data_IF_395944227677
#
_entry.id   IF_395944227677
#
_cell.length_a   1.000
_cell.length_b   1.000
_cell.length_c   1.000
_cell.angle_alpha   90.00
_cell.angle_beta   90.00
_cell.angle_gamma   90.00
#
_symmetry.space_group_name_H-M   'P 1'
#
loop_
_entity.id
_entity.type
_entity.pdbx_description
1 polymer ?
#
# COMPACT_ATOMS: atom_id res chain seq x y z
N UNK A 1 15.23 42.57 2.13
CA UNK A 1 14.18 41.72 1.84
C UNK A 1 14.34 40.76 0.59
N UNK A 2 14.84 39.08 0.76
CA UNK A 2 14.82 38.61 0.15
C UNK A 2 13.14 38.01 -0.17
N UNK A 3 13.02 36.79 -1.31
CA UNK A 3 12.13 36.07 -1.68
C UNK A 3 12.74 35.00 -1.68
N UNK A 4 11.87 33.62 -0.79
CA UNK A 4 12.30 32.19 -0.25
C UNK A 4 10.97 31.85 -0.91
N UNK A 5 11.30 30.52 -1.62
CA UNK A 5 10.40 29.28 -1.96
C UNK A 5 10.28 28.35 -0.73
N UNK A 6 8.83 28.08 -0.49
CA UNK A 6 8.92 27.08 0.56
C UNK A 6 8.00 25.67 0.07
N UNK A 7 8.34 24.49 0.61
CA UNK A 7 7.24 23.76 -0.16
C UNK A 7 6.71 22.98 1.51
N UNK A 8 5.81 22.56 1.60
CA UNK A 8 5.44 21.64 3.16
C UNK A 8 5.58 20.24 2.43
N UNK A 9 6.66 19.85 3.75
CA UNK A 9 6.83 18.47 3.36
C UNK A 9 5.71 17.21 3.81
N UNK A 10 4.93 15.96 3.44
CA UNK A 10 3.80 15.22 3.35
C UNK A 10 2.73 15.96 3.44
N UNK A 11 2.73 17.34 3.35
CA UNK A 11 0.93 17.53 2.46
C UNK A 11 0.52 17.82 1.20
N UNK A 12 -0.30 17.46 0.26
CA UNK A 12 -0.19 17.87 -0.33
C UNK A 12 -0.70 19.40 -1.04
N UNK A 13 0.03 19.88 -1.76
CA UNK A 13 0.41 21.24 -2.05
C UNK A 13 1.42 22.14 -3.20
N UNK A 14 1.35 23.34 -3.91
CA UNK A 14 2.44 23.77 -4.43
C UNK A 14 3.32 24.38 -3.94
N UNK A 15 4.72 24.72 -4.14
CA UNK A 15 5.03 25.87 -3.38
C UNK A 15 4.96 26.78 -3.55
N UNK A 16 5.03 28.29 -2.08
CA UNK A 16 4.91 29.38 -2.15
C UNK A 16 5.89 30.07 -1.78
N UNK A 17 6.11 31.42 -2.07
CA UNK A 17 6.73 32.44 -1.58
C UNK A 17 6.78 33.42 -0.68
N UNK A 18 7.31 33.22 0.61
CA UNK A 18 7.60 34.42 1.45
C UNK A 18 8.60 35.21 1.26
N UNK A 19 8.31 36.40 2.26
CA UNK A 19 9.36 37.44 1.95
C UNK A 19 9.42 37.75 3.54
N UNK A 20 10.88 37.94 3.54
CA UNK A 20 11.42 38.22 5.22
C UNK A 20 12.72 39.26 4.27
N UNK A 21 13.09 40.27 5.66
CA UNK A 21 14.70 40.79 5.36
C UNK A 21 16.28 40.02 5.77
N UNK A 22 16.85 40.31 5.34
CA UNK A 22 18.32 39.31 5.44
C UNK A 22 18.71 39.56 7.17
N UNK A 23 18.34 40.83 7.67
CA UNK A 23 18.51 40.68 8.87
C UNK A 23 17.44 39.94 10.04
N UNK A 24 16.39 39.71 9.62
CA UNK A 24 15.51 38.91 10.12
C UNK A 24 15.89 37.17 10.75
N UNK A 25 15.88 37.03 11.45
CA UNK A 25 16.08 35.92 11.92
C UNK A 25 15.10 34.25 11.16
N UNK A 26 15.53 33.38 11.26
CA UNK A 26 14.55 32.15 10.88
C UNK A 26 13.60 31.86 11.83
N UNK A 27 13.81 32.68 13.28
CA UNK A 27 11.98 32.15 13.74
C UNK A 27 10.70 33.52 13.03
N UNK A 28 11.63 34.73 12.67
CA UNK A 28 10.61 35.19 11.62
C UNK A 28 10.39 34.81 10.62
N UNK A 29 11.23 33.76 9.92
CA UNK A 29 10.22 33.58 8.87
C UNK A 29 9.48 32.45 9.05
N UNK A 30 9.45 31.34 10.09
CA UNK A 30 8.76 30.61 10.98
C UNK A 30 7.25 31.26 10.78
N UNK A 31 7.01 32.75 11.21
CA UNK A 31 5.94 33.10 11.65
C UNK A 31 5.49 33.78 10.16
N UNK A 32 6.43 34.57 9.29
CA UNK A 32 6.05 34.35 7.63
C UNK A 32 5.22 33.76 7.13
N UNK A 33 5.86 32.16 6.91
CA UNK A 33 5.26 30.99 6.61
C UNK A 33 3.78 30.65 7.50
N UNK A 34 3.72 30.90 8.40
CA UNK A 34 2.47 30.63 9.31
C UNK A 34 1.37 31.68 8.57
N UNK A 35 1.99 32.67 8.66
CA UNK A 35 1.16 33.74 8.08
C UNK A 35 0.53 33.59 6.55
N UNK A 36 1.69 33.43 5.69
CA UNK A 36 1.19 32.79 4.50
C UNK A 36 -0.03 31.68 3.72
N UNK A 37 0.10 30.69 5.23
CA UNK A 37 -0.43 29.64 5.02
C UNK A 37 -1.58 29.33 6.29
N UNK A 38 -2.51 30.03 6.23
CA UNK A 38 -3.34 30.00 7.88
C UNK A 38 -3.63 28.91 7.87
N UNK A 39 -4.15 28.58 6.57
CA UNK A 39 -5.18 27.29 6.71
C UNK A 39 -4.85 26.00 6.93
N UNK A 40 -3.42 25.60 6.09
CA UNK A 40 -2.18 24.40 6.62
C UNK A 40 -1.89 24.27 8.07
N UNK A 41 -1.82 26.15 8.95
CA UNK A 41 -1.25 25.88 10.19
C UNK A 41 -2.18 26.01 10.71
N UNK A 42 -3.20 25.85 10.54
CA UNK A 42 -4.38 26.61 11.75
C UNK A 42 -4.26 26.62 12.86
N UNK A 43 -3.89 24.87 13.24
CA UNK A 43 -3.26 24.64 14.73
C UNK A 43 -2.11 24.29 14.83
N UNK A 44 -1.23 25.05 14.37
CA UNK A 44 0.40 25.09 14.82
C UNK A 44 0.57 26.16 14.97
N UNK A 45 1.21 26.05 16.25
CA UNK A 45 2.23 27.77 16.52
C UNK A 45 3.72 27.76 15.31
N UNK A 46 3.79 28.54 15.41
CA UNK A 46 4.74 29.28 14.49
C UNK A 46 6.05 28.31 14.97
N UNK A 47 6.39 28.70 15.88
CA UNK A 47 7.75 27.97 16.96
C UNK A 47 7.71 26.84 16.59
N UNK A 48 6.70 25.93 16.55
CA UNK A 48 6.27 24.40 16.09
C UNK A 48 6.63 23.90 14.85
N UNK A 49 6.75 24.84 13.69
CA UNK A 49 7.24 24.64 12.61
C UNK A 49 9.10 24.30 12.29
N UNK A 50 9.30 23.10 11.55
CA UNK A 50 10.56 22.87 11.53
C UNK A 50 10.64 22.94 9.96
N UNK A 51 12.03 24.04 10.05
CA UNK A 51 12.30 24.53 8.67
C UNK A 51 13.85 24.13 8.45
N UNK A 52 14.03 23.37 7.56
CA UNK A 52 15.22 22.73 6.70
C UNK A 52 16.06 23.38 5.34
N UNK A 53 16.92 23.45 5.21
CA UNK A 53 17.30 23.77 4.10
C UNK A 53 16.75 22.49 2.59
N UNK A 54 16.51 23.33 1.37
CA UNK A 54 16.31 22.60 0.31
C UNK A 54 17.63 22.25 -0.30
N UNK A 55 18.32 21.86 0.18
CA UNK A 55 19.87 22.15 -0.09
C UNK A 55 21.02 20.88 -0.52
N UNK A 56 20.98 19.95 -1.21
CA UNK A 56 21.99 18.80 -1.34
C UNK A 56 23.38 19.18 -0.13
N UNK A 57 23.84 17.61 -0.20
CA UNK A 57 25.08 17.61 0.33
C UNK A 57 26.07 18.29 -0.60
N UNK A 58 25.83 18.44 -1.64
CA UNK A 58 26.82 18.52 -2.50
C UNK A 58 26.82 20.44 -2.90
N UNK A 59 25.48 21.01 -1.70
CA UNK A 59 25.76 22.06 -1.99
C UNK A 59 24.81 22.76 -3.42
N UNK A 60 24.20 21.80 -4.06
CA UNK A 60 23.06 22.05 -5.23
C UNK A 60 21.86 22.56 -3.95
N UNK A 61 20.65 23.57 -4.87
CA UNK A 61 19.60 23.63 -4.29
C UNK A 61 18.29 23.09 -5.43
N UNK A 62 17.85 22.35 -4.62
CA UNK A 62 16.25 21.88 -5.05
C UNK A 62 15.58 22.48 -6.20
N UNK A 63 15.82 22.37 -7.61
CA UNK A 63 14.76 22.55 -8.72
C UNK A 63 13.33 22.23 -8.25
N UNK A 64 12.81 23.79 -8.33
CA UNK A 64 10.84 23.86 -8.71
C UNK A 64 10.30 22.36 -9.63
N UNK A 65 11.17 22.54 -10.50
CA UNK A 65 10.93 21.06 -11.44
C UNK A 65 11.53 20.18 -11.47
N UNK A 66 11.92 19.52 -10.66
CA UNK A 66 12.40 18.25 -9.53
C UNK A 66 11.62 17.37 -9.49
N UNK A 67 12.01 16.16 -10.33
CA UNK A 67 10.58 14.95 -10.06
C UNK A 67 10.18 15.11 -8.74
N UNK A 68 11.63 14.86 -8.35
CA UNK A 68 10.99 14.87 -6.48
C UNK A 68 9.68 15.50 -5.75
N UNK A 69 10.48 16.98 -6.24
CA UNK A 69 9.43 18.54 -5.59
C UNK A 69 7.99 18.58 -6.27
N UNK A 70 7.97 17.72 -8.11
CA UNK A 70 6.60 18.06 -8.27
C UNK A 70 5.75 16.57 -8.10
N UNK A 71 6.53 15.26 -7.16
CA UNK A 71 5.98 14.62 -6.11
C UNK A 71 5.22 15.08 -4.76
N UNK A 72 6.08 15.85 -4.41
CA UNK A 72 5.56 16.49 -3.18
C UNK A 72 4.34 17.39 -3.40
N UNK A 73 4.33 17.74 -4.85
CA UNK A 73 2.87 18.37 -5.02
C UNK A 73 1.56 17.75 -4.49
N UNK A 74 1.70 16.14 -4.76
CA UNK A 74 0.80 15.28 -4.47
C UNK A 74 0.55 14.70 -2.62
N UNK A 75 1.75 15.25 -2.44
CA UNK A 75 1.86 14.92 -0.72
C UNK A 75 2.55 13.83 -0.73
N UNK A 76 3.63 13.33 -1.83
CA UNK A 76 4.65 12.19 -1.67
C UNK A 76 5.66 12.97 -0.48
N UNK A 77 6.43 12.29 -0.23
CA UNK A 77 8.04 12.27 0.74
C UNK A 77 9.30 11.51 -0.39
N UNK A 78 10.21 12.40 -0.96
CA UNK A 78 10.74 11.45 -1.99
C UNK A 78 11.38 10.89 -1.23
N UNK A 79 12.73 10.42 -1.31
CA UNK A 79 13.71 9.94 -0.35
C UNK A 79 15.24 10.76 -0.14
N UNK A 80 15.12 11.45 -1.65
CA UNK A 80 16.15 12.71 -1.39
C UNK A 80 15.48 13.93 -0.83
N UNK A 81 14.09 14.05 -0.56
CA UNK A 81 14.02 15.29 0.26
C UNK A 81 13.80 14.88 2.17
N UNK A 82 13.60 13.44 2.10
CA UNK A 82 13.92 12.94 3.40
C UNK A 82 15.65 13.15 4.05
N UNK A 83 16.57 12.64 3.07
CA UNK A 83 17.53 13.05 3.46
C UNK A 83 17.67 14.21 3.66
N UNK A 84 17.20 15.36 3.28
CA UNK A 84 17.58 17.13 3.58
C UNK A 84 16.81 17.44 5.00
N UNK A 85 16.04 16.40 5.68
CA UNK A 85 15.06 16.57 6.85
C UNK A 85 16.41 16.63 7.84
N UNK A 86 17.01 16.47 7.84
CA UNK A 86 18.94 15.50 9.04
C UNK A 86 19.07 17.21 10.05
N UNK A 87 18.90 18.28 9.74
CA UNK A 87 19.49 19.35 10.60
C UNK A 87 18.64 20.49 10.21
N UNK A 88 17.54 20.56 11.24
CA UNK A 88 17.17 21.96 11.41
C UNK A 88 17.60 23.53 11.71
N UNK A 89 17.59 24.28 10.72
CA UNK A 89 17.75 25.64 10.70
C UNK A 89 17.74 26.60 12.16
N UNK A 90 18.79 26.60 12.72
CA UNK A 90 18.34 27.58 14.04
C UNK A 90 17.33 28.45 14.13
N UNK A 91 17.10 28.74 14.74
CA UNK A 91 15.71 29.84 14.92
C UNK A 91 16.46 31.22 14.82
N UNK A 92 17.62 31.26 15.30
CA UNK A 92 18.55 32.26 16.02
C UNK A 92 19.17 32.76 14.42
N UNK A 93 19.43 31.92 13.72
CA UNK A 93 20.59 32.34 12.21
C UNK A 93 19.34 33.63 11.83
N UNK A 94 20.55 33.88 11.50
CA UNK A 94 19.90 35.31 10.44
C UNK A 94 19.87 35.06 8.98
N UNK A 95 19.01 35.45 8.30
CA UNK A 95 18.00 34.84 7.17
C UNK A 95 19.43 35.33 6.05
N UNK A 96 19.94 35.87 6.44
CA UNK A 96 21.32 36.83 4.71
C UNK A 96 22.27 35.50 5.15
N UNK A 97 22.83 34.95 6.16
CA UNK A 97 23.90 33.85 6.43
C UNK A 97 23.11 32.58 5.92
N UNK A 98 21.94 31.93 6.53
CA UNK A 98 21.81 30.91 6.25
C UNK A 98 21.38 30.80 4.75
N UNK A 99 20.98 31.90 3.99
CA UNK A 99 20.66 31.96 2.13
C UNK A 99 21.46 32.35 1.74
N UNK A 100 22.56 32.26 1.92
CA UNK A 100 23.73 33.28 1.32
C UNK A 100 24.22 32.60 -0.22
N UNK A 101 24.10 33.53 -1.38
CA UNK A 101 24.09 32.68 -2.62
C UNK A 101 22.72 31.89 -2.98
N UNK A 102 21.74 31.96 -2.38
CA UNK A 102 20.80 31.02 -2.49
C UNK A 102 20.06 31.50 -4.37
N UNK A 103 19.92 30.85 -5.44
CA UNK A 103 19.52 30.93 -6.61
C UNK A 103 17.75 32.00 -5.92
N UNK A 104 17.61 32.37 -6.56
CA UNK A 104 16.55 33.56 -6.71
C UNK A 104 15.21 32.89 -7.58
N UNK A 105 15.47 32.04 -8.50
CA UNK A 105 14.30 31.74 -9.69
C UNK A 105 14.51 30.01 -9.97
N UNK A 106 13.50 29.58 -9.81
CA UNK A 106 13.17 28.29 -10.42
C UNK A 106 13.32 27.15 -9.50
N UNK A 107 14.18 27.35 -8.01
CA UNK A 107 14.19 26.78 -6.44
C UNK A 107 13.63 26.97 -5.13
N UNK A 108 13.70 25.72 -4.73
CA UNK A 108 12.88 25.85 -3.47
C UNK A 108 13.80 25.84 -2.51
N UNK A 109 13.67 27.05 -1.46
CA UNK A 109 15.19 27.31 -0.31
C UNK A 109 14.33 26.49 0.59
N UNK A 110 13.47 26.48 0.87
CA UNK A 110 12.56 25.38 2.16
C UNK A 110 12.03 24.50 2.19
N UNK A 111 12.51 23.75 3.11
CA UNK A 111 11.26 22.27 3.30
C UNK A 111 10.57 23.20 5.28
N UNK A 112 9.39 22.93 4.96
CA UNK A 112 8.53 23.12 6.03
C UNK A 112 7.92 21.94 6.25
N UNK A 113 7.85 21.49 7.44
CA UNK A 113 7.45 20.04 7.97
C UNK A 113 6.67 21.07 9.28
N UNK A 114 5.26 20.48 9.52
CA UNK A 114 4.55 21.37 10.72
C UNK A 114 4.19 20.40 11.87
N UNK A 115 4.21 19.14 11.47
CA UNK A 115 4.29 17.91 12.69
C UNK A 115 5.55 16.88 12.29
N UNK A 116 6.90 16.80 13.03
CA UNK A 116 7.70 15.91 13.12
C UNK A 116 7.16 14.81 13.55
N UNK A 117 6.24 14.49 14.58
CA UNK A 117 5.48 13.40 14.70
C UNK A 117 5.48 12.60 13.71
N UNK A 118 4.30 13.03 12.84
CA UNK A 118 4.17 12.72 11.71
C UNK A 118 4.99 11.93 10.82
N UNK A 119 6.20 11.94 10.44
CA UNK A 119 7.68 12.06 9.72
C UNK A 119 7.98 10.74 10.41
N UNK A 120 8.46 11.14 11.93
CA UNK A 120 8.58 9.76 13.24
C UNK A 120 7.92 8.72 13.33
N UNK A 121 6.68 8.70 13.08
CA UNK A 121 5.20 7.70 12.76
C UNK A 121 5.73 7.24 11.61
N UNK A 122 6.13 7.15 10.21
CA UNK A 122 6.63 6.81 9.17
C UNK A 122 8.09 6.27 9.63
N UNK A 123 9.27 6.58 10.31
CA UNK A 123 10.18 5.72 10.49
C UNK A 123 10.76 5.29 11.84
N UNK A 124 9.47 5.49 12.77
CA UNK A 124 9.73 4.23 13.69
C UNK A 124 9.23 2.94 13.43
N UNK A 125 10.17 2.28 13.31
CA UNK A 125 9.96 0.50 13.02
C UNK A 125 8.98 0.06 13.89
N UNK A 126 7.64 0.20 13.89
CA UNK A 126 7.10 -0.15 14.97
C UNK A 126 7.44 -1.33 14.69
N UNK A 127 8.14 -1.89 16.38
CA UNK A 127 8.38 -3.49 16.52
C UNK A 127 7.63 -4.09 16.07
N UNK A 128 7.79 -5.29 14.85
CA UNK A 128 6.71 -6.20 14.92
C UNK A 128 6.10 -7.16 15.71
N UNK A 129 5.00 -6.98 15.95
CA UNK A 129 4.32 -7.72 17.33
C UNK A 129 5.09 -8.82 17.61
N UNK A 130 5.39 -9.34 18.63
CA UNK A 130 6.31 -10.46 18.79
C UNK A 130 5.78 -11.81 18.51
N UNK A 131 4.45 -12.01 18.32
CA UNK A 131 4.11 -13.17 17.60
C UNK A 131 5.11 -13.43 16.61
N UNK A 132 4.09 -12.22 15.88
CA UNK A 132 4.21 -12.09 14.00
C UNK A 132 5.40 -12.37 14.03
N UNK A 133 6.70 -11.35 14.55
CA UNK A 133 8.23 -11.51 14.48
C UNK A 133 9.02 -13.18 14.78
N UNK A 134 8.11 -13.81 16.07
CA UNK A 134 8.60 -15.20 16.11
C UNK A 134 7.92 -16.00 14.61
N UNK A 135 7.04 -16.03 14.06
CA UNK A 135 6.42 -16.47 12.77
C UNK A 135 7.42 -16.40 11.37
N UNK A 136 7.97 -14.64 11.50
CA UNK A 136 8.51 -14.54 10.67
C UNK A 136 10.15 -15.54 10.31
N UNK A 137 10.40 -15.48 11.61
CA UNK A 137 11.75 -15.99 11.94
C UNK A 137 11.78 -17.51 11.75
N UNK A 138 10.71 -18.00 11.61
CA UNK A 138 10.48 -19.30 11.20
C UNK A 138 10.43 -19.46 10.02
N UNK A 139 9.66 -19.01 9.50
CA UNK A 139 9.31 -18.51 7.66
C UNK A 139 10.73 -18.17 7.30
N UNK A 140 11.36 -17.37 7.51
CA UNK A 140 12.65 -16.99 6.64
C UNK A 140 13.61 -18.04 6.84
N UNK A 141 14.10 -19.21 8.29
CA UNK A 141 14.80 -20.51 8.09
C UNK A 141 14.11 -21.35 7.04
N UNK A 142 12.67 -21.33 6.52
CA UNK A 142 12.57 -22.45 5.62
C UNK A 142 12.46 -21.69 4.34
N UNK A 143 12.19 -20.76 4.37
CA UNK A 143 12.28 -19.81 2.90
C UNK A 143 14.25 -19.98 2.48
N UNK A 144 14.75 -19.61 3.45
CA UNK A 144 16.24 -19.37 3.15
C UNK A 144 17.06 -21.08 2.75
N UNK A 145 16.40 -21.45 3.32
CA UNK A 145 16.69 -23.10 3.27
C UNK A 145 16.62 -23.67 1.90
N UNK A 146 15.20 -23.26 1.13
CA UNK A 146 14.62 -23.63 -0.03
C UNK A 146 14.96 -22.80 -1.14
N UNK A 147 15.57 -21.15 -1.13
CA UNK A 147 15.67 -20.66 -2.14
C UNK A 147 17.26 -21.19 -2.38
N UNK A 148 18.30 -21.64 -1.22
CA UNK A 148 19.80 -22.44 -1.47
C UNK A 148 19.29 -23.40 -2.11
N UNK A 149 18.48 -24.18 -1.52
CA UNK A 149 18.15 -25.55 -2.38
C UNK A 149 18.17 -25.30 -4.27
N UNK A 150 17.01 -24.66 -4.11
CA UNK A 150 17.01 -24.08 -5.51
C UNK A 150 17.32 -23.83 -6.73
N UNK A 151 18.62 -22.37 -6.00
CA UNK A 151 19.95 -21.94 -6.70
C UNK A 151 20.80 -23.31 -7.11
N UNK A 152 20.94 -23.84 -6.17
CA UNK A 152 21.68 -25.29 -6.90
C UNK A 152 21.05 -26.50 -8.13
N UNK A 153 19.81 -25.97 -7.91
CA UNK A 153 18.98 -26.74 -8.78
C UNK A 153 18.94 -26.18 -10.44
N UNK A 154 19.14 -24.50 -10.26
CA UNK A 154 19.50 -23.75 -11.32
C UNK A 154 17.41 -23.09 -11.70
N UNK A 155 16.73 -23.37 -10.62
CA UNK A 155 15.42 -22.61 -11.08
C UNK A 155 15.07 -21.57 -10.46
N UNK A 156 14.36 -20.45 -11.25
CA UNK A 156 14.22 -19.00 -11.09
C UNK A 156 12.64 -18.55 -10.46
N UNK A 157 11.77 -19.91 -10.51
CA UNK A 157 10.31 -18.84 -10.29
C UNK A 157 10.08 -19.28 -8.47
N UNK A 158 9.41 -18.36 -8.30
CA UNK A 158 8.43 -17.61 -6.87
C UNK A 158 8.11 -18.58 -6.01
N UNK A 159 7.75 -20.03 -6.28
CA UNK A 159 7.39 -21.04 -5.52
C UNK A 159 8.26 -21.74 -4.79
N UNK A 160 9.19 -21.21 -4.10
CA UNK A 160 10.27 -21.68 -2.89
C UNK A 160 9.48 -22.80 -1.81
N UNK A 161 8.31 -22.31 -1.43
CA UNK A 161 7.34 -23.03 -0.20
C UNK A 161 6.37 -23.50 -0.64
N UNK A 162 6.18 -24.94 -0.23
CA UNK A 162 5.21 -25.81 -0.53
C UNK A 162 3.68 -25.32 0.36
N UNK A 163 2.67 -25.64 0.60
CA UNK A 163 1.58 -25.46 1.49
C UNK A 163 2.13 -25.82 3.18
N UNK A 164 2.38 -26.91 2.70
CA UNK A 164 2.40 -28.05 4.27
C UNK A 164 3.19 -27.36 4.75
N UNK A 165 4.58 -26.89 4.34
CA UNK A 165 5.73 -26.43 5.34
C UNK A 165 4.84 -24.73 5.89
N UNK A 166 4.58 -24.27 4.73
CA UNK A 166 3.57 -22.77 5.23
C UNK A 166 2.40 -23.53 6.64
N UNK A 167 1.67 -24.31 6.58
CA UNK A 167 0.73 -24.52 7.66
C UNK A 167 0.95 -25.21 8.68
N UNK A 168 2.56 -26.08 8.29
CA UNK A 168 3.14 -26.06 9.60
C UNK A 168 3.89 -24.73 10.88
N UNK A 169 3.93 -23.80 9.94
CA UNK A 169 4.66 -22.53 10.53
C UNK A 169 3.40 -21.70 10.94
N UNK A 170 2.72 -21.56 10.17
CA UNK A 170 1.60 -20.85 10.78
C UNK A 170 0.06 -21.43 10.23
N UNK A 171 -0.15 -22.48 10.99
CA UNK A 171 -1.32 -23.28 11.17
C UNK A 171 -2.40 -22.25 11.45
N UNK A 172 -4.26 -21.66 10.11
CA UNK A 172 -4.81 -21.45 10.24
C UNK A 172 -5.86 -21.09 10.81
N UNK A 173 -6.37 -20.62 11.86
CA UNK A 173 -7.58 -21.30 12.76
C UNK A 173 -9.05 -20.73 12.17
N UNK A 174 -9.63 -21.46 12.32
CA UNK A 174 -11.35 -21.38 11.36
C UNK A 174 -11.79 -20.05 11.31
N UNK A 175 -11.83 -19.55 10.32
CA UNK A 175 -12.60 -18.11 10.40
C UNK A 175 -13.93 -18.45 9.90
N UNK A 176 -15.34 -17.45 10.22
CA UNK A 176 -16.31 -17.20 9.46
C UNK A 176 -16.56 -15.81 8.95
N UNK A 177 -16.16 -15.43 7.57
CA UNK A 177 -16.22 -13.83 7.40
C UNK A 177 -17.66 -13.30 7.17
N UNK A 178 -17.78 -12.72 7.64
CA UNK A 178 -19.21 -11.65 7.96
C UNK A 178 -19.57 -11.55 6.11
N UNK A 179 -20.77 -11.56 5.58
CA UNK A 179 -21.58 -10.93 3.90
C UNK A 179 -22.50 -10.16 4.66
N UNK A 180 -22.05 -9.27 3.77
CA UNK A 180 -23.01 -8.07 3.81
C UNK A 180 -23.85 -8.06 2.43
N UNK A 181 -24.95 -7.98 2.70
CA UNK A 181 -25.79 -7.96 1.73
C UNK A 181 -25.60 -6.83 0.43
N UNK A 182 -25.80 -6.65 -0.72
CA UNK A 182 -25.40 -5.94 -1.79
C UNK A 182 -27.23 -6.06 -2.73
N UNK A 183 -27.73 -5.22 -2.94
CA UNK A 183 -28.88 -4.99 -3.46
C UNK A 183 -28.97 -5.67 -4.99
N UNK A 184 -29.77 -6.29 -5.31
CA UNK A 184 -29.23 -7.32 -6.51
C UNK A 184 -29.24 -6.04 -8.12
N UNK A 185 -29.61 -4.93 -7.86
CA UNK A 185 -29.37 -4.12 -9.08
C UNK A 185 -28.03 -3.52 -9.46
N UNK A 186 -27.53 -3.81 -7.90
CA UNK A 186 -26.02 -3.52 -8.02
C UNK A 186 -25.18 -4.24 -8.90
N UNK A 187 -25.85 -5.65 -9.05
CA UNK A 187 -24.81 -6.41 -9.48
C UNK A 187 -25.56 -7.18 -11.30
N UNK A 188 -26.86 -6.69 -11.17
CA UNK A 188 -27.24 -6.64 -12.62
C UNK A 188 -26.28 -6.99 -13.64
N UNK A 189 -26.02 -5.91 -13.92
CA UNK A 189 -24.28 -5.81 -14.87
C UNK A 189 -23.67 -6.58 -15.13
N UNK A 190 -22.82 -7.30 -14.11
CA UNK A 190 -21.99 -8.40 -13.85
C UNK A 190 -23.13 -9.36 -14.08
N UNK A 191 -23.68 -9.92 -13.32
CA UNK A 191 -24.46 -11.05 -14.13
C UNK A 191 -25.01 -11.28 -15.93
N UNK A 192 -25.19 -9.68 -16.39
CA UNK A 192 -25.64 -9.84 -17.67
C UNK A 192 -24.00 -9.83 -18.46
N UNK A 193 -22.70 -9.58 -17.92
CA UNK A 193 -21.68 -9.79 -18.76
C UNK A 193 -20.99 -11.12 -18.57
N UNK A 194 -21.28 -12.48 -17.28
CA UNK A 194 -21.29 -13.39 -17.59
C UNK A 194 -21.26 -14.32 -18.96
N UNK A 195 -22.61 -14.50 -19.32
CA UNK A 195 -22.94 -15.23 -20.19
C UNK A 195 -22.39 -14.67 -21.58
N UNK A 196 -21.74 -13.08 -21.80
CA UNK A 196 -21.29 -12.66 -23.03
C UNK A 196 -19.71 -13.38 -22.60
N UNK A 197 -19.09 -13.61 -21.52
CA UNK A 197 -17.85 -13.76 -21.13
C UNK A 197 -17.88 -15.29 -21.34
N UNK A 198 -18.82 -16.30 -21.49
CA UNK A 198 -18.89 -17.57 -21.67
C UNK A 198 -18.75 -18.12 -22.75
N UNK A 199 -19.57 -17.22 -23.60
CA UNK A 199 -19.78 -17.33 -25.04
C UNK A 199 -18.47 -16.63 -25.87
N UNK A 200 -17.70 -16.02 -25.70
CA UNK A 200 -16.67 -15.52 -26.54
C UNK A 200 -15.62 -16.25 -26.09
N UNK A 201 -15.48 -16.88 -24.44
CA UNK A 201 -14.16 -17.70 -24.53
C UNK A 201 -14.29 -18.98 -24.02
N UNK A 202 -15.71 -19.65 -24.06
CA UNK A 202 -15.89 -21.29 -23.99
C UNK A 202 -16.38 -21.47 -22.17
N UNK A 203 -16.37 -22.37 -21.70
CA UNK A 203 -16.17 -23.16 -20.63
C UNK A 203 -14.92 -22.52 -19.77
N UNK A 204 -15.27 -21.56 -18.66
CA UNK A 204 -14.45 -21.07 -17.47
C UNK A 204 -13.31 -22.81 -17.12
N UNK A 205 -14.04 -23.74 -16.65
CA UNK A 205 -13.05 -25.19 -16.29
C UNK A 205 -12.32 -25.28 -17.69
N UNK A 206 -11.88 -25.23 -18.68
CA UNK A 206 -11.04 -25.14 -19.89
C UNK A 206 -10.45 -24.29 -20.00
N UNK A 207 -9.32 -24.55 -20.59
CA UNK A 207 -8.31 -23.43 -21.03
C UNK A 207 -7.45 -22.55 -20.28
N UNK A 208 -6.62 -21.91 -20.83
CA UNK A 208 -5.66 -21.04 -20.00
C UNK A 208 -5.80 -20.53 -18.63
N UNK A 209 -4.91 -20.17 -17.93
CA UNK A 209 -5.11 -19.53 -16.36
C UNK A 209 -6.01 -18.16 -16.12
N UNK A 210 -5.04 -17.38 -17.49
CA UNK A 210 -5.33 -15.83 -17.51
C UNK A 210 -6.85 -15.79 -18.33
N UNK A 211 -8.41 -16.84 -18.47
CA UNK A 211 -8.87 -16.65 -18.87
C UNK A 211 -9.86 -16.44 -17.51
N UNK A 212 -9.79 -17.14 -16.68
CA UNK A 212 -9.92 -16.40 -15.20
C UNK A 212 -10.49 -15.73 -14.75
N UNK A 213 -9.05 -14.74 -14.77
CA UNK A 213 -8.95 -13.07 -14.37
C UNK A 213 -9.89 -12.64 -15.17
N UNK A 214 -10.73 -12.86 -16.37
CA UNK A 214 -11.74 -12.05 -16.85
C UNK A 214 -13.35 -12.52 -16.22
N UNK A 215 -13.11 -13.60 -15.68
CA UNK A 215 -14.09 -13.92 -14.81
C UNK A 215 -14.02 -13.17 -13.26
N UNK A 216 -12.53 -12.71 -12.91
CA UNK A 216 -12.47 -12.93 -11.24
C UNK A 216 -12.85 -11.23 -10.86
N UNK A 217 -12.31 -10.31 -12.43
CA UNK A 217 -12.06 -8.74 -11.94
C UNK A 217 -13.07 -7.92 -12.32
N UNK A 218 -14.23 -8.90 -12.86
CA UNK A 218 -15.53 -7.95 -13.35
C UNK A 218 -16.50 -8.55 -11.79
N UNK A 219 -16.46 -9.35 -10.50
CA UNK A 219 -16.70 -9.43 -9.41
C UNK A 219 -16.22 -8.08 -8.73
N UNK A 220 -14.47 -8.42 -8.58
CA UNK A 220 -14.09 -7.49 -7.40
C UNK A 220 -14.50 -6.04 -8.17
N UNK A 221 -14.39 -5.90 -9.32
CA UNK A 221 -14.72 -4.23 -9.90
C UNK A 221 -16.12 -3.94 -9.19
N UNK A 222 -17.14 -4.66 -9.46
CA UNK A 222 -18.58 -4.59 -9.63
C UNK A 222 -18.55 -4.50 -7.71
N UNK A 223 -18.07 -5.24 -6.91
CA UNK A 223 -17.48 -4.73 -5.29
C UNK A 223 -16.68 -3.77 -5.14
N UNK A 224 -15.77 -2.76 -5.77
CA UNK A 224 -15.16 -1.51 -5.55
C UNK A 224 -15.99 -0.71 -5.86
N UNK A 225 -16.36 -0.54 -7.39
CA UNK A 225 -17.63 0.43 -7.82
C UNK A 225 -18.59 0.91 -6.14
N UNK A 226 -19.07 0.14 -5.46
CA UNK A 226 -19.99 0.54 -4.32
C UNK A 226 -19.24 1.48 -3.46
N UNK A 227 -17.97 1.57 -3.37
CA UNK A 227 -17.53 2.97 -2.34
C UNK A 227 -17.50 3.98 -3.20
N UNK A 228 -17.79 4.43 -4.17
CA UNK A 228 -17.56 5.69 -5.06
C UNK A 228 -16.09 6.30 -5.09
N UNK A 229 -14.61 4.90 -5.33
CA UNK A 229 -13.61 5.63 -5.88
C UNK A 229 -13.10 5.52 -4.50
N UNK A 230 -13.67 5.43 -3.35
CA UNK A 230 -13.09 5.12 -1.90
C UNK A 230 -11.85 3.55 -1.87
N UNK A 231 -11.94 2.84 -2.81
CA UNK A 231 -11.18 1.35 -2.92
C UNK A 231 -10.83 1.53 -4.42
N UNK A 232 -9.19 1.84 -4.36
CA UNK A 232 -8.70 1.10 -5.45
C UNK A 232 -8.13 -0.20 -5.63
N UNK A 233 -8.27 -0.78 -6.82
CA UNK A 233 -7.59 -2.04 -7.14
C UNK A 233 -6.03 -1.77 -7.64
N UNK A 234 -5.10 -2.50 -7.48
CA UNK A 234 -3.51 -2.44 -7.71
C UNK A 234 -3.57 -3.61 -8.29
N UNK A 235 -3.21 -3.19 -9.85
CA UNK A 235 -3.18 -4.50 -10.25
C UNK A 235 -1.37 -5.00 -10.68
N UNK A 236 -1.05 -6.41 -10.44
CA UNK A 236 0.03 -7.24 -10.90
C UNK A 236 1.14 -6.59 -9.57
N UNK A 237 0.70 -6.69 -8.04
CA UNK A 237 1.61 -5.75 -7.12
C UNK A 237 2.89 -7.32 -6.86
N UNK A 238 4.24 -6.51 -6.78
CA UNK A 238 5.53 -7.63 -5.76
C UNK A 238 5.71 -6.40 -4.78
N UNK A 239 5.97 -7.33 -3.72
CA UNK A 239 6.19 -7.31 -2.53
C UNK A 239 7.25 -7.53 -2.10
N UNK A 240 8.63 -7.18 -1.85
CA UNK A 240 9.47 -7.51 -1.12
C UNK A 240 9.85 -7.28 0.38
N UNK A 241 9.28 -8.07 1.03
CA UNK A 241 9.99 -8.21 2.60
C UNK A 241 10.86 -7.59 2.68
N UNK A 242 10.76 -6.58 3.89
CA UNK A 242 11.89 -5.92 4.63
C UNK A 242 12.45 -6.85 5.88
N UNK A 243 11.89 -7.73 6.60
CA UNK A 243 12.07 -8.49 7.69
C UNK A 243 11.76 -9.84 6.82
N UNK A 244 10.85 -9.95 6.54
CA UNK A 244 10.33 -11.52 6.21
C UNK A 244 11.20 -11.66 4.44
N UNK A 245 12.31 -12.70 4.51
CA UNK A 245 12.46 -13.12 3.27
C UNK A 245 12.26 -13.57 2.31
N UNK A 246 10.81 -13.54 1.93
CA UNK A 246 9.41 -13.87 1.08
C UNK A 246 9.38 -13.01 0.14
N UNK A 247 8.90 -13.19 -0.91
CA UNK A 247 8.13 -12.16 -1.92
C UNK A 247 6.89 -12.78 -2.23
N UNK A 248 5.84 -11.61 -1.79
CA UNK A 248 4.51 -11.15 -2.07
C UNK A 248 4.61 -11.56 -3.99
N UNK A 249 3.99 -11.82 -4.05
CA UNK A 249 3.05 -11.99 -5.55
C UNK A 249 1.64 -11.80 -5.96
N UNK A 250 1.08 -11.01 -6.42
CA UNK A 250 -0.42 -10.44 -6.25
C UNK A 250 -0.88 -10.46 -7.53
N UNK A 251 -1.90 -11.03 -8.35
CA UNK A 251 -2.82 -10.64 -9.35
C UNK A 251 -3.45 -9.08 -9.04
N UNK A 252 -3.90 -9.07 -7.70
CA UNK A 252 -4.37 -7.67 -7.92
C UNK A 252 -3.73 -7.50 -6.06
N UNK A 253 -4.29 -6.01 -5.68
CA UNK A 253 -4.55 -5.86 -4.24
C UNK A 253 -5.84 -4.70 -4.19
N UNK A 254 -6.78 -5.06 -3.85
CA UNK A 254 -7.59 -4.01 -3.00
C UNK A 254 -7.18 -3.40 -1.79
N UNK A 255 -6.86 -1.82 -2.11
CA UNK A 255 -6.48 -0.87 -1.18
C UNK A 255 -7.90 0.53 -0.50
N UNK A 256 -8.13 0.16 0.67
CA UNK A 256 -8.93 1.25 1.12
C UNK A 256 -8.65 1.90 2.60
N UNK A 257 -7.86 2.47 2.56
CA UNK A 257 -7.00 2.83 3.65
C UNK A 257 -5.77 2.56 4.00
N UNK A 258 -5.94 1.69 5.25
CA UNK A 258 -4.72 0.83 5.78
C UNK A 258 -5.27 -0.49 4.92
N UNK A 259 -6.50 -0.95 4.86
CA UNK A 259 -6.96 -2.69 4.33
C UNK A 259 -6.22 -2.80 3.45
N UNK A 260 -5.81 -3.95 3.14
CA UNK A 260 -5.22 -4.57 2.17
C UNK A 260 -6.06 -5.87 1.89
N UNK A 261 -6.27 -6.09 0.68
CA UNK A 261 -7.42 -7.50 0.23
C UNK A 261 -6.04 -7.99 -0.93
N UNK A 262 -5.32 -9.12 -0.66
CA UNK A 262 -4.64 -9.67 -1.75
C UNK A 262 -5.04 -10.68 -2.84
N UNK A 263 -4.94 -10.39 -3.93
CA UNK A 263 -5.46 -11.43 -4.46
C UNK A 263 -4.62 -12.16 -5.12
N UNK A 264 -4.75 -13.44 -5.12
CA UNK A 264 -3.95 -14.60 -5.83
C UNK A 264 -4.97 -15.58 -6.73
N UNK A 265 -4.36 -15.52 -7.73
CA UNK A 265 -5.44 -16.76 -9.06
C UNK A 265 -4.33 -17.96 -8.49
N UNK A 266 -5.24 -18.34 -8.21
CA UNK A 266 -4.66 -20.34 -8.19
C UNK A 266 -4.10 -21.19 -9.55
N UNK A 267 -3.10 -20.59 -9.96
CA UNK A 267 -2.46 -21.52 -11.05
C UNK A 267 -2.83 -22.85 -11.18
N UNK A 268 -2.88 -23.35 -12.10
CA UNK A 268 -3.31 -24.86 -12.40
C UNK A 268 -4.30 -25.83 -11.84
N UNK A 269 -4.90 -24.70 -11.05
CA UNK A 269 -6.04 -25.53 -10.41
C UNK A 269 -5.25 -26.02 -8.38
N UNK A 270 -3.94 -25.27 -8.32
CA UNK A 270 -3.35 -25.70 -6.95
C UNK A 270 -3.47 -24.59 -6.30
N UNK A 271 -4.20 -24.53 -5.17
CA UNK A 271 -5.40 -23.56 -4.47
C UNK A 271 -4.50 -23.94 -2.98
N UNK A 272 -3.67 -25.04 -3.16
CA UNK A 272 -2.63 -25.08 -2.04
C UNK A 272 -1.26 -24.30 -2.16
N UNK A 273 -0.66 -24.50 -3.78
CA UNK A 273 0.03 -23.86 -3.88
C UNK A 273 0.02 -21.77 -3.52
N UNK A 274 -1.41 -22.16 -4.69
CA UNK A 274 -2.02 -20.36 -4.28
C UNK A 274 -2.41 -19.93 -2.60
N UNK A 275 -2.46 -20.58 -2.01
CA UNK A 275 -1.88 -20.34 -0.47
C UNK A 275 -1.19 -20.28 0.00
N UNK A 276 0.05 -20.88 -0.24
CA UNK A 276 1.57 -20.98 -0.13
C UNK A 276 2.00 -19.40 0.19
N UNK A 277 1.70 -19.19 -1.63
CA UNK A 277 1.76 -17.49 -2.42
C UNK A 277 1.07 -16.41 -0.99
N UNK A 278 0.12 -16.75 -1.23
CA UNK A 278 -1.04 -15.63 -0.80
C UNK A 278 -0.19 -15.59 1.02
N UNK A 279 -0.18 -16.52 2.28
CA UNK A 279 0.51 -16.60 3.21
C UNK A 279 1.41 -15.72 3.27
N UNK A 280 2.79 -16.10 2.56
CA UNK A 280 3.81 -15.59 2.42
C UNK A 280 4.19 -13.75 2.24
N UNK A 281 3.28 -13.72 0.91
CA UNK A 281 3.04 -12.16 0.63
C UNK A 281 2.48 -11.30 1.74
N UNK A 282 1.16 -11.94 2.13
CA UNK A 282 0.59 -11.03 3.10
C UNK A 282 1.67 -10.90 4.56
N UNK A 283 2.24 -12.17 4.58
CA UNK A 283 3.37 -11.69 6.09
C UNK A 283 4.40 -10.65 5.31
N UNK A 284 4.91 -10.36 4.06
CA UNK A 284 5.80 -9.81 3.55
C UNK A 284 4.95 -8.46 3.36
N UNK A 285 3.87 -8.00 2.42
CA UNK A 285 2.88 -7.16 2.84
C UNK A 285 2.65 -6.23 4.00
N UNK A 286 2.64 -7.17 5.13
CA UNK A 286 1.91 -6.29 7.14
C UNK A 286 3.75 -5.89 7.17
N UNK A 287 4.71 -6.19 6.76
CA UNK A 287 5.98 -6.27 6.61
C UNK A 287 5.96 -4.65 6.43
N UNK A 288 6.46 -4.53 5.26
CA UNK A 288 6.37 -3.51 4.41
C UNK A 288 5.99 -2.18 4.79
N UNK A 289 4.49 -2.56 5.11
CA UNK A 289 3.69 -1.52 5.14
C UNK A 289 3.12 -1.00 6.63
N UNK A 290 3.62 -1.96 7.75
CA UNK A 290 3.16 -1.72 9.15
C UNK A 290 1.87 -2.74 9.87
N UNK A 291 1.11 -3.20 8.52
CA UNK A 291 -0.19 -3.84 8.90
C UNK A 291 -0.14 -4.58 9.88
N UNK A 292 -1.08 -4.14 10.71
CA UNK A 292 -1.60 -5.71 11.89
C UNK A 292 -2.62 -6.52 10.98
N UNK A 293 -2.91 -6.41 9.99
CA UNK A 293 -4.08 -7.22 9.78
C UNK A 293 -3.78 -7.05 8.00
N UNK A 294 -4.02 -8.25 7.00
CA UNK A 294 -3.52 -8.40 5.84
C UNK A 294 -4.93 -9.56 5.64
N UNK A 295 -5.98 -8.46 4.73
CA UNK A 295 -6.89 -9.81 3.85
C UNK A 295 -5.82 -10.82 2.91
N UNK A 296 -6.30 -11.72 2.46
CA UNK A 296 -6.08 -12.61 1.31
C UNK A 296 -7.30 -13.45 0.59
N UNK A 297 -7.58 -13.46 -0.29
CA UNK A 297 -8.12 -14.31 -1.58
C UNK A 297 -7.50 -14.93 -2.03
N UNK A 298 -7.94 -16.56 -2.23
CA UNK A 298 -7.09 -17.40 -3.35
C UNK A 298 -8.42 -18.05 -3.92
N UNK A 299 -8.22 -18.01 -5.42
CA UNK A 299 -9.11 -18.08 -5.89
C UNK A 299 -9.07 -18.87 -7.70
N UNK A 300 -9.49 -19.44 -8.13
CA UNK A 300 -9.08 -20.10 -9.29
C UNK A 300 -10.46 -19.62 -9.94
N UNK A 301 -11.52 -18.74 -9.88
CA UNK A 301 -12.83 -18.63 -10.05
C UNK A 301 -13.76 -19.35 -9.69
N UNK A 302 -13.92 -20.67 -9.69
CA UNK A 302 -14.56 -21.87 -9.37
C UNK A 302 -14.96 -21.95 -7.07
N UNK A 303 -13.27 -21.78 -7.18
CA UNK A 303 -13.31 -21.84 -5.59
C UNK A 303 -12.87 -20.45 -5.26
N UNK A 304 -13.11 -20.21 -3.87
CA UNK A 304 -13.01 -19.12 -3.08
C UNK A 304 -12.38 -19.12 -1.87
N UNK A 305 -11.10 -19.15 -1.69
CA UNK A 305 -10.70 -19.15 -0.12
C UNK A 305 -10.13 -17.69 0.40
N UNK A 306 -10.82 -16.92 1.46
CA UNK A 306 -10.65 -16.25 2.48
C UNK A 306 -9.99 -16.50 3.56
N UNK A 307 -8.65 -15.51 4.11
CA UNK A 307 -7.56 -15.69 5.06
C UNK A 307 -7.80 -14.47 5.37
N UNK A 308 -7.44 -14.08 6.48
CA UNK A 308 -6.54 -13.29 7.26
C UNK A 308 -5.44 -13.27 7.96
N UNK A 309 -4.74 -12.40 7.62
CA UNK A 309 -3.34 -12.66 8.35
C UNK A 309 -3.55 -11.21 9.69
N UNK A 310 -3.10 -12.14 10.48
CA UNK A 310 -3.36 -10.98 12.15
C UNK A 310 -1.54 -11.39 12.66
N UNK A 311 -1.50 -10.38 13.43
CA UNK A 311 -0.35 -10.13 14.39
C UNK A 311 0.15 -11.75 15.16
N UNK A 312 -0.78 -12.29 15.54
CA UNK A 312 -1.51 -13.41 16.57
C UNK A 312 -1.03 -14.89 16.26
N UNK A 313 -2.39 -14.75 15.04
CA UNK A 313 -2.40 -16.25 14.12
C UNK A 313 -2.81 -15.55 12.51
N UNK A 314 -3.12 -16.74 11.78
CA UNK A 314 -3.57 -16.37 10.69
C UNK A 314 -5.12 -17.68 10.93
N UNK A 315 -5.83 -16.73 10.27
CA UNK A 315 -7.05 -17.49 10.31
C UNK A 315 -8.02 -17.50 8.84
N UNK A 316 -8.52 -18.93 8.50
CA UNK A 316 -8.80 -18.94 7.29
C UNK A 316 -10.22 -19.83 6.70
N UNK A 317 -11.00 -19.26 5.90
CA UNK A 317 -12.31 -19.61 5.84
C UNK A 317 -12.71 -21.15 5.18
N UNK A 318 -13.69 -21.68 5.81
CA UNK A 318 -14.09 -22.64 4.30
C UNK A 318 -14.63 -22.24 3.20
N UNK A 319 -13.55 -22.82 2.02
CA UNK A 319 -13.75 -22.24 0.89
C UNK A 319 -15.52 -22.56 0.34
N UNK A 320 -15.57 -20.80 -0.48
CA UNK A 320 -16.77 -20.98 -0.62
C UNK A 320 -17.21 -21.34 -2.75
N UNK A 321 -17.39 -22.64 -2.77
CA UNK A 321 -17.58 -23.10 -4.26
C UNK A 321 -18.70 -21.78 -5.11
N UNK A 322 -18.20 -21.28 -5.96
CA UNK A 322 -19.00 -20.90 -7.39
C UNK A 322 -19.84 -22.18 -8.12
N UNK A 323 -21.39 -21.80 -7.54
CA UNK A 323 -22.23 -23.20 -8.10
C UNK A 323 -22.36 -22.16 -9.54
N UNK A 324 -22.10 -23.03 -10.77
CA UNK A 324 -22.76 -22.96 -11.92
C UNK A 324 -23.79 -23.49 -12.67
N UNK A 325 -24.67 -22.67 -13.11
CA UNK A 325 -25.72 -22.97 -14.10
C UNK A 325 -26.17 -23.04 -15.26
N UNK A 326 -25.77 -24.22 -16.45
CA UNK A 326 -25.60 -23.87 -18.17
C UNK A 326 -23.65 -23.54 -18.36
N UNK A 327 -23.34 -23.66 -17.76
CA UNK A 327 -22.03 -22.71 -17.66
C UNK A 327 -21.62 -21.76 -17.49
N UNK A 328 -23.00 -20.83 -16.73
CA UNK A 328 -22.88 -19.53 -16.14
C UNK A 328 -22.67 -19.17 -14.40
N UNK A 329 -22.08 -18.39 -14.51
CA UNK A 329 -22.06 -18.03 -12.61
C UNK A 329 -23.65 -17.69 -12.03
N UNK A 330 -24.11 -18.88 -11.16
CA UNK A 330 -25.41 -18.87 -10.66
C UNK A 330 -25.24 -17.47 -9.88
N UNK A 331 -26.25 -16.43 -9.99
CA UNK A 331 -26.79 -15.36 -9.34
C UNK A 331 -26.55 -15.05 -7.67
N UNK A 332 -26.90 -16.16 -6.95
CA UNK A 332 -27.04 -16.23 -5.74
C UNK A 332 -25.21 -16.53 -5.48
N UNK A 333 -24.59 -17.55 -5.83
CA UNK A 333 -22.90 -17.53 -5.22
C UNK A 333 -22.53 -16.42 -5.59
N UNK A 334 -22.88 -15.64 -6.64
CA UNK A 334 -21.74 -14.51 -7.30
C UNK A 334 -22.46 -13.38 -6.40
N UNK A 335 -23.79 -13.67 -5.73
CA UNK A 335 -23.93 -12.15 -4.67
C UNK A 335 -23.28 -12.67 -3.40
N UNK A 336 -22.97 -13.52 -3.00
CA UNK A 336 -22.64 -14.35 -2.07
C UNK A 336 -21.40 -14.39 -1.73
N UNK A 337 -20.27 -14.55 -2.77
CA UNK A 337 -18.61 -14.05 -3.09
C UNK A 337 -18.31 -12.48 -3.44
N UNK A 338 -19.57 -11.93 -3.34
CA UNK A 338 -19.29 -10.44 -3.73
C UNK A 338 -19.72 -9.63 -2.30
N UNK A 339 -20.73 -10.51 -1.56
CA UNK A 339 -20.98 -9.99 -0.28
C UNK A 339 -20.02 -10.03 1.25
N UNK A 340 -19.60 -11.08 0.64
CA UNK A 340 -18.07 -11.50 1.50
C UNK A 340 -17.31 -10.21 1.25
N UNK A 341 -16.54 -9.95 -0.34
CA UNK A 341 -15.58 -9.30 -0.41
C UNK A 341 -16.18 -7.49 0.04
N UNK A 342 -17.16 -7.31 0.10
CA UNK A 342 -17.72 -6.10 0.38
C UNK A 342 -18.09 -5.99 2.11
N UNK A 343 -18.52 -7.24 2.78
CA UNK A 343 -18.10 -7.24 3.74
C UNK A 343 -16.88 -6.90 4.41
N UNK A 344 -15.40 -7.24 4.15
CA UNK A 344 -14.30 -7.36 4.23
C UNK A 344 -14.05 -5.73 4.27
N UNK A 345 -14.35 -5.25 3.09
CA UNK A 345 -14.26 -3.92 2.80
C UNK A 345 -14.88 -3.33 3.45
N UNK A 346 -15.90 -3.08 3.91
CA UNK A 346 -16.55 -2.49 4.70
C UNK A 346 -17.07 -2.41 6.22
N UNK A 347 -15.53 -3.37 7.13
CA UNK A 347 -15.72 -3.47 8.26
C UNK A 347 -15.27 -2.36 8.56
N UNK A 348 -14.99 -1.71 9.83
CA UNK A 348 -14.14 -0.79 10.62
C UNK A 348 -12.92 -1.37 11.15
N UNK A 349 -11.59 -0.48 11.04
CA UNK A 349 -10.76 -0.94 10.65
C UNK A 349 -10.06 -2.11 12.80
#
# INVERSE_FOLDING_TARGET
MVKLFCAIVGAAGSAFSVRVDESDSVDHLKDAIKAKKPNDFKDVDADKLQLFLAKTVDGAWLSSKDPDVISMRSGGIPEQVKTLLNVEMDPADEIGDVFEGAPTKKTIHVLVVADREWLEVQDAEIAPHPSRKRRWDKLNEVLDKNKKAKKAAGSTGFSYVSFPEIDSIMPATKYRPSSKPIPDEKLDALHRYFPILVKAFGDIITGKEAKRLHFIVPVLASVCALFDGGVQILAEETVIGKRVHGDGAFEFVLKRGEKRVCIVEAKRDDIQQGLAQAYVGSEALADVEGLPKVYSIVTNFLEWVFSRSLDEKIERATPVMMVMENDVPAPESVKQIAGMIYSILSEDN
#
